data_IF_637578068485
#
_entry.id   IF_637578068485
#
_cell.length_a   1.000
_cell.length_b   1.000
_cell.length_c   1.000
_cell.angle_alpha   90.00
_cell.angle_beta   90.00
_cell.angle_gamma   90.00
#
_symmetry.space_group_name_H-M   'P 1'
#
loop_
_entity.id
_entity.type
_entity.pdbx_description
1 polymer ?
#
# COMPACT_ATOMS: atom_id res chain seq x y z
N UNK A 1 -0.77 15.97 7.40
CA UNK A 1 -0.65 17.19 8.34
C UNK A 1 0.89 17.10 8.61
N UNK A 2 1.90 18.55 8.45
CA UNK A 2 3.05 19.08 9.16
C UNK A 2 2.31 18.95 10.92
N UNK A 3 3.38 18.16 11.66
CA UNK A 3 3.07 17.95 13.04
C UNK A 3 2.95 19.39 14.00
N UNK A 4 4.12 20.02 13.38
CA UNK A 4 4.03 21.35 13.91
C UNK A 4 3.81 22.81 13.31
N UNK A 5 2.82 21.91 12.58
CA UNK A 5 1.93 23.45 11.55
C UNK A 5 3.02 24.41 10.80
N UNK A 6 4.09 24.09 10.86
CA UNK A 6 5.18 24.94 9.87
C UNK A 6 5.24 24.36 8.81
N UNK A 7 6.41 25.00 7.55
CA UNK A 7 6.34 24.74 6.46
C UNK A 7 6.66 24.03 6.00
N UNK A 8 6.72 23.29 4.71
CA UNK A 8 7.23 22.01 4.54
C UNK A 8 8.02 21.97 3.08
N UNK A 9 9.14 21.70 3.40
CA UNK A 9 9.99 21.24 2.26
C UNK A 9 10.31 19.86 2.05
N UNK A 10 11.01 20.15 0.37
CA UNK A 10 11.25 18.70 -0.14
C UNK A 10 12.10 18.56 0.41
N UNK A 11 12.43 16.99 0.83
CA UNK A 11 13.56 16.29 1.05
C UNK A 11 13.51 14.87 1.44
N UNK A 12 13.47 14.61 -0.60
CA UNK A 12 13.60 13.15 -1.04
C UNK A 12 14.59 12.46 -0.36
N UNK A 13 14.63 10.85 -0.44
CA UNK A 13 15.69 10.48 0.42
C UNK A 13 15.66 8.71 -0.20
N UNK A 14 16.83 8.34 -0.50
CA UNK A 14 16.98 7.08 -1.19
C UNK A 14 16.18 5.83 -0.38
N UNK A 15 15.67 5.20 -1.22
CA UNK A 15 14.72 3.93 -0.39
C UNK A 15 14.65 3.13 -1.24
N UNK A 16 15.65 1.81 -0.96
CA UNK A 16 15.38 0.55 -1.36
C UNK A 16 14.09 -0.10 -1.80
N UNK A 17 13.23 -0.40 -2.39
CA UNK A 17 11.97 -0.72 -2.08
C UNK A 17 12.20 -2.73 -2.10
N UNK A 18 11.32 -3.37 -1.44
CA UNK A 18 11.45 -4.76 -0.96
C UNK A 18 10.11 -5.10 -1.84
N UNK A 19 10.60 -6.30 -2.69
CA UNK A 19 9.49 -7.33 -3.51
C UNK A 19 8.97 -7.36 -4.55
N UNK A 20 9.84 -5.89 -5.62
CA UNK A 20 9.74 -5.63 -7.01
C UNK A 20 11.12 -6.62 -7.50
N UNK A 21 10.56 -6.23 -8.88
CA UNK A 21 11.51 -7.13 -9.90
C UNK A 21 12.95 -6.36 -9.78
N UNK A 22 14.18 -7.47 -9.89
CA UNK A 22 15.29 -6.62 -9.72
C UNK A 22 16.05 -5.55 -10.69
N UNK A 23 14.90 -5.50 -11.50
CA UNK A 23 15.54 -4.60 -12.92
C UNK A 23 14.67 -3.53 -13.14
N UNK A 24 14.46 -2.64 -11.79
CA UNK A 24 14.18 -1.56 -11.71
C UNK A 24 14.76 -0.23 -12.06
N UNK A 25 14.71 0.68 -12.46
CA UNK A 25 15.20 2.20 -12.74
C UNK A 25 15.09 2.58 -11.24
N UNK A 26 16.78 3.15 -10.93
CA UNK A 26 16.86 3.72 -9.65
C UNK A 26 15.85 4.99 -9.55
N UNK A 27 15.25 5.58 -9.74
CA UNK A 27 14.39 6.55 -10.32
C UNK A 27 13.36 6.09 -9.48
N UNK A 28 13.10 5.05 -8.92
CA UNK A 28 12.13 3.87 -8.41
C UNK A 28 12.88 3.66 -7.01
N UNK A 29 14.30 4.23 -6.74
CA UNK A 29 14.73 3.64 -5.36
C UNK A 29 14.76 4.89 -4.69
N UNK A 30 13.79 6.37 -4.94
CA UNK A 30 13.67 7.65 -4.36
C UNK A 30 12.55 7.44 -3.38
N UNK A 31 12.21 7.69 -2.05
CA UNK A 31 11.08 8.02 -1.30
C UNK A 31 11.02 9.19 -1.33
N UNK A 32 9.68 10.12 -2.39
CA UNK A 32 8.95 11.22 -1.55
C UNK A 32 8.89 11.73 -0.13
N UNK A 33 9.31 12.26 0.06
CA UNK A 33 9.24 13.03 1.43
C UNK A 33 9.24 14.92 1.54
N UNK A 34 8.52 15.24 2.54
CA UNK A 34 8.63 16.36 3.03
C UNK A 34 9.20 16.16 4.82
N UNK A 35 9.98 18.04 4.64
CA UNK A 35 10.70 17.75 5.78
C UNK A 35 10.07 19.15 6.62
N UNK A 36 9.67 19.23 7.92
CA UNK A 36 9.22 20.55 8.48
C UNK A 36 10.48 21.75 8.65
N UNK A 37 10.47 22.74 7.88
CA UNK A 37 11.15 23.95 8.38
C UNK A 37 11.43 24.66 9.48
N UNK A 38 10.66 24.24 9.87
CA UNK A 38 10.20 25.28 11.47
C UNK A 38 11.83 24.56 11.98
N UNK A 39 12.63 25.79 13.02
CA UNK A 39 13.53 25.22 13.62
C UNK A 39 13.27 24.11 14.53
N UNK A 40 14.43 23.53 14.71
CA UNK A 40 14.56 22.50 15.56
C UNK A 40 12.99 21.42 15.44
N UNK A 41 12.33 21.59 14.49
CA UNK A 41 11.61 20.10 14.46
C UNK A 41 11.61 18.89 13.32
N UNK A 42 12.15 19.42 12.29
CA UNK A 42 13.03 18.34 11.52
C UNK A 42 12.29 16.69 11.20
N UNK A 43 10.74 16.95 11.75
CA UNK A 43 9.89 16.28 11.43
C UNK A 43 9.32 15.92 10.02
N UNK A 44 9.55 14.41 9.59
CA UNK A 44 9.28 14.38 8.03
C UNK A 44 7.41 13.92 7.65
N UNK A 45 7.10 14.58 6.95
CA UNK A 45 5.70 14.30 6.36
C UNK A 45 5.82 13.63 5.02
N UNK A 46 4.88 12.28 5.01
CA UNK A 46 4.78 11.76 4.05
C UNK A 46 3.88 11.89 2.89
N UNK A 47 4.20 12.46 1.73
CA UNK A 47 3.28 12.69 0.73
C UNK A 47 2.42 11.06 0.61
N UNK A 48 1.28 11.45 -0.07
CA UNK A 48 0.63 10.08 -0.96
C UNK A 48 1.77 9.56 -1.96
N UNK A 49 1.29 8.44 -2.15
CA UNK A 49 2.55 7.28 -2.57
C UNK A 49 1.20 6.10 -2.91
N UNK A 50 1.74 5.72 -4.61
CA UNK A 50 1.08 4.34 -4.66
C UNK A 50 2.34 3.37 -4.59
N UNK A 51 3.61 3.80 -5.22
CA UNK A 51 4.87 3.57 -4.76
C UNK A 51 5.01 2.68 -3.17
N UNK A 52 4.67 3.42 -2.19
CA UNK A 52 4.84 2.76 -0.99
C UNK A 52 3.61 2.83 -0.14
N UNK A 53 3.56 1.43 0.96
CA UNK A 53 2.74 1.16 1.50
C UNK A 53 2.45 1.98 2.79
N UNK A 54 2.41 2.98 3.19
CA UNK A 54 2.59 3.89 4.21
C UNK A 54 4.12 4.38 4.72
N UNK A 55 4.42 4.22 5.63
CA UNK A 55 5.88 4.06 6.19
C UNK A 55 7.04 2.67 5.70
N UNK A 56 6.21 1.54 4.95
CA UNK A 56 6.23 0.41 4.91
C UNK A 56 7.82 0.36 4.27
N UNK A 57 8.67 -0.90 4.10
CA UNK A 57 9.87 -0.77 2.63
C UNK A 57 8.87 -2.01 1.89
N UNK A 58 8.06 -2.01 1.64
CA UNK A 58 7.29 -2.84 0.37
C UNK A 58 6.85 -1.96 -0.21
N UNK A 59 6.80 -2.29 -1.73
CA UNK A 59 6.08 -1.84 -2.76
C UNK A 59 4.24 -2.10 -2.22
N UNK A 60 3.95 -1.09 -2.41
CA UNK A 60 2.46 -0.81 -2.15
C UNK A 60 1.59 -2.11 -2.96
N UNK A 61 1.74 -1.88 -4.29
CA UNK A 61 1.36 -3.16 -5.15
C UNK A 61 1.55 -4.74 -4.58
N UNK A 62 3.20 -4.70 -4.21
CA UNK A 62 2.79 -6.24 -3.72
C UNK A 62 2.31 -6.66 -2.40
N UNK A 63 2.12 -5.31 -1.49
CA UNK A 63 1.98 -5.83 -0.41
C UNK A 63 0.33 -6.28 -0.08
N UNK A 64 -0.47 -4.98 -1.39
CA UNK A 64 -1.94 -4.97 -1.46
C UNK A 64 -2.37 -6.82 -2.03
N UNK A 65 -1.77 -6.65 -3.06
CA UNK A 65 -1.86 -8.11 -3.92
C UNK A 65 -1.52 -9.75 -3.68
N UNK A 66 -0.10 -9.24 -2.98
CA UNK A 66 0.15 -10.55 -2.11
C UNK A 66 -0.89 -10.97 -0.95
N UNK A 67 -1.31 -9.74 0.11
CA UNK A 67 -2.12 -10.07 0.81
C UNK A 67 -3.51 -10.51 0.68
N UNK A 68 -3.93 -9.84 -0.42
CA UNK A 68 -5.07 -10.81 -1.34
C UNK A 68 -5.15 -12.19 -1.65
N UNK A 69 -3.93 -12.55 -2.41
CA UNK A 69 -3.98 -13.44 -3.08
C UNK A 69 -3.78 -14.92 -2.15
N UNK A 70 -3.35 -14.29 -1.06
CA UNK A 70 -3.52 -15.53 -0.09
C UNK A 70 -4.26 -15.30 1.59
N UNK A 71 -5.07 -14.55 1.18
CA UNK A 71 -6.36 -14.69 1.96
C UNK A 71 -7.18 -16.17 1.76
N UNK A 72 -7.31 -16.31 1.13
CA UNK A 72 -7.86 -17.57 1.10
C UNK A 72 -6.92 -19.03 0.32
N UNK A 73 -6.56 -19.88 0.82
CA UNK A 73 -6.22 -21.42 0.31
C UNK A 73 -6.18 -21.24 -1.60
N UNK A 74 -5.71 -20.43 -2.19
CA UNK A 74 -4.71 -20.55 -3.22
C UNK A 74 -3.89 -21.86 -3.45
N UNK A 75 -4.27 -23.31 -4.61
CA UNK A 75 -3.19 -24.09 -4.61
C UNK A 75 -2.14 -23.38 -6.11
N UNK A 76 -2.70 -22.39 -6.53
CA UNK A 76 -1.80 -22.20 -7.35
C UNK A 76 -0.93 -21.16 -7.27
N UNK A 77 -1.09 -20.15 -6.42
CA UNK A 77 -0.15 -19.31 -5.91
C UNK A 77 0.30 -19.56 -4.59
N UNK A 78 1.34 -20.54 -4.80
CA UNK A 78 2.25 -21.01 -3.44
C UNK A 78 3.01 -19.91 -2.86
N UNK A 79 3.84 -20.12 -1.25
CA UNK A 79 4.53 -19.45 -0.37
C UNK A 79 5.75 -19.05 -1.46
N UNK A 80 6.16 -20.67 -1.95
CA UNK A 80 7.33 -20.76 -2.85
C UNK A 80 7.29 -19.67 -3.91
N UNK A 81 6.53 -19.42 -4.58
CA UNK A 81 6.53 -18.57 -5.72
C UNK A 81 6.33 -17.59 -5.10
N UNK A 82 5.74 -17.26 -4.18
CA UNK A 82 5.71 -15.62 -4.06
C UNK A 82 6.83 -15.56 -3.25
N UNK A 83 7.67 -16.03 -2.65
CA UNK A 83 8.97 -15.82 -2.11
C UNK A 83 10.26 -15.75 -3.30
N UNK A 84 9.99 -16.64 -4.45
CA UNK A 84 10.52 -16.07 -5.53
C UNK A 84 10.69 -15.03 -6.18
N UNK A 85 8.93 -14.60 -6.41
CA UNK A 85 8.85 -13.58 -7.13
C UNK A 85 8.96 -12.08 -6.62
N UNK A 86 8.88 -12.37 -5.13
CA UNK A 86 8.83 -11.01 -4.05
C UNK A 86 9.66 -10.72 -3.04
N UNK A 87 10.36 -11.94 -3.23
CA UNK A 87 11.09 -12.03 -1.61
C UNK A 87 10.55 -12.02 -0.72
N UNK A 88 9.62 -12.69 -0.24
CA UNK A 88 8.25 -12.08 0.71
C UNK A 88 8.57 -13.42 1.83
N UNK A 89 8.29 -13.56 2.69
CA UNK A 89 8.15 -15.00 3.87
C UNK A 89 6.97 -14.96 4.45
N UNK A 90 6.67 -16.03 4.77
CA UNK A 90 5.38 -16.33 5.40
C UNK A 90 4.88 -16.06 6.42
N UNK A 91 6.11 -15.27 7.18
CA UNK A 91 5.51 -14.62 8.32
C UNK A 91 5.14 -13.01 7.97
N UNK A 92 6.14 -12.52 6.75
CA UNK A 92 5.54 -10.87 6.30
C UNK A 92 3.96 -11.17 6.35
N UNK A 93 3.68 -12.17 5.05
CA UNK A 93 2.46 -12.14 4.19
C UNK A 93 1.16 -12.39 5.98
N UNK A 94 1.62 -13.57 6.79
CA UNK A 94 0.77 -13.16 8.10
C UNK A 94 0.45 -11.89 8.42
N UNK A 95 1.54 -11.10 8.86
CA UNK A 95 1.17 -9.83 9.25
C UNK A 95 0.55 -8.98 8.59
N UNK A 96 1.10 -8.97 7.14
CA UNK A 96 -0.55 -8.15 6.21
C UNK A 96 -1.53 -8.11 6.41
N UNK A 97 -1.39 -9.69 6.42
CA UNK A 97 -2.92 -10.05 6.67
C UNK A 97 -3.81 -9.32 7.74
N UNK A 98 -3.31 -9.83 9.11
CA UNK A 98 -3.76 -9.20 9.75
C UNK A 98 -3.51 -7.48 10.30
N UNK A 99 -2.57 -7.19 9.39
CA UNK A 99 -2.80 -5.54 9.00
C UNK A 99 -3.91 -4.87 8.42
N UNK A 100 -4.38 -5.55 7.59
CA UNK A 100 -5.71 -5.46 7.17
C UNK A 100 -6.53 -5.85 7.42
N UNK A 101 -6.86 -6.27 8.27
CA UNK A 101 -8.19 -6.91 9.20
C UNK A 101 -8.17 -6.23 10.10
N UNK A 102 -7.31 -6.02 10.98
CA UNK A 102 -7.67 -5.30 12.45
C UNK A 102 -7.01 -3.73 12.49
N UNK A 103 -6.64 -3.56 11.25
CA UNK A 103 -5.78 -2.03 11.36
C UNK A 103 -6.42 -0.85 10.47
N UNK A 104 -6.41 -1.61 8.99
CA UNK A 104 -6.47 -0.60 7.79
C UNK A 104 -8.38 -0.38 7.72
N UNK A 105 -8.74 -1.61 8.29
CA UNK A 105 -10.14 -1.75 8.22
C UNK A 105 -10.48 -0.53 9.28
N UNK A 106 -9.67 0.14 10.10
CA UNK A 106 -10.37 1.39 11.05
C UNK A 106 -9.29 2.54 10.30
N UNK A 107 -8.64 2.84 9.42
CA UNK A 107 -7.28 3.55 8.92
C UNK A 107 -8.86 4.58 8.25
N UNK A 108 -7.96 6.02 8.17
CA UNK A 108 -8.91 6.91 7.58
C UNK A 108 -9.17 7.22 5.88
N UNK A 109 -8.29 6.33 5.88
CA UNK A 109 -8.18 5.90 4.35
C UNK A 109 -9.37 4.90 4.07
N UNK A 110 -9.25 3.80 4.13
CA UNK A 110 -10.23 3.18 4.37
C UNK A 110 -11.38 3.79 4.46
N UNK A 111 -11.81 4.18 5.59
CA UNK A 111 -12.94 4.55 6.03
C UNK A 111 -13.62 5.79 5.46
N UNK A 112 -12.56 6.35 4.34
CA UNK A 112 -13.31 7.29 3.50
C UNK A 112 -13.98 6.97 2.33
N UNK A 113 -13.21 5.89 1.53
CA UNK A 113 -13.76 4.84 0.84
C UNK A 113 -14.55 3.98 0.98
N UNK A 114 -14.57 3.12 2.35
CA UNK A 114 -15.64 2.34 2.73
C UNK A 114 -17.22 3.17 2.82
N UNK A 115 -17.33 4.72 3.12
CA UNK A 115 -18.85 4.97 2.34
C UNK A 115 -18.82 5.10 0.78
N UNK A 116 -18.59 4.99 0.28
CA UNK A 116 -18.38 4.30 -1.17
C UNK A 116 -19.14 3.64 -1.39
N UNK A 117 -18.75 2.11 -0.48
CA UNK A 117 -18.58 0.93 -1.04
C UNK A 117 -20.01 0.60 -0.83
N UNK A 118 -20.99 0.08 -1.56
CA UNK A 118 -22.48 -0.90 -1.24
C UNK A 118 -22.25 -1.95 -1.96
N UNK A 119 -22.69 -3.18 -1.29
CA UNK A 119 -22.42 -3.52 0.00
C UNK A 119 -21.14 -2.96 0.42
N UNK A 120 -21.22 -2.94 2.07
CA UNK A 120 -19.88 -2.55 2.80
C UNK A 120 -19.14 -3.95 2.58
N UNK A 121 -18.06 -3.98 3.01
CA UNK A 121 -16.81 -5.17 3.07
C UNK A 121 -16.68 -5.33 4.24
N UNK A 122 -16.76 -6.91 4.37
CA UNK A 122 -16.36 -6.84 6.12
C UNK A 122 -14.81 -6.87 6.12
N UNK A 123 -14.15 -6.58 7.14
CA UNK A 123 -12.75 -6.67 7.57
C UNK A 123 -11.80 -8.02 7.02
N UNK A 124 -12.68 -8.98 7.31
CA UNK A 124 -11.79 -10.41 7.44
C UNK A 124 -11.75 -10.87 5.38
N UNK A 125 -12.20 -9.87 5.18
CA UNK A 125 -12.33 -10.28 3.21
C UNK A 125 -11.67 -9.09 2.71
N UNK A 126 -11.02 -8.25 3.15
CA UNK A 126 -9.74 -7.18 3.27
C UNK A 126 -8.79 -7.70 2.74
N UNK A 127 -7.69 -7.43 2.25
CA UNK A 127 -7.52 -6.49 1.21
C UNK A 127 -8.79 -7.29 -0.38
N UNK A 128 -8.74 -8.52 -0.48
CA UNK A 128 -8.95 -9.40 -1.68
C UNK A 128 -10.40 -8.55 -2.09
N UNK A 129 -11.61 -8.54 -1.58
CA UNK A 129 -12.84 -8.33 -1.76
C UNK A 129 -12.67 -6.66 -2.30
N UNK A 130 -12.03 -5.60 -1.97
CA UNK A 130 -11.79 -4.55 -2.23
C UNK A 130 -11.02 -4.49 -3.62
N UNK A 131 -10.12 -5.16 -4.11
CA UNK A 131 -9.24 -5.41 -5.40
C UNK A 131 -10.39 -5.62 -6.26
N UNK A 132 -11.08 -6.70 -6.40
CA UNK A 132 -12.29 -7.25 -6.74
C UNK A 132 -13.12 -6.34 -7.27
N UNK A 133 -13.43 -5.07 -6.50
CA UNK A 133 -14.33 -4.00 -6.72
C UNK A 133 -13.74 -3.60 -7.95
N UNK A 134 -12.62 -2.85 -7.27
CA UNK A 134 -12.05 -2.28 -8.37
C UNK A 134 -11.34 -2.87 -9.70
N UNK A 135 -11.72 -3.80 -9.96
CA UNK A 135 -11.56 -4.89 -10.94
C UNK A 135 -12.47 -5.39 -11.49
N UNK A 136 -14.19 -5.46 -11.25
CA UNK A 136 -15.22 -5.70 -11.50
C UNK A 136 -15.11 -3.85 -12.77
N UNK A 137 -15.12 -3.09 -12.06
CA UNK A 137 -15.09 -1.51 -12.46
C UNK A 137 -14.24 -1.32 -13.61
N UNK A 138 -12.89 -1.86 -14.11
CA UNK A 138 -12.38 -1.03 -14.80
C UNK A 138 -11.57 -2.10 -15.61
N UNK A 139 -12.57 -3.80 -16.04
CA UNK A 139 -12.45 -4.30 -16.51
C UNK A 139 -10.49 -4.78 -16.70
N UNK A 140 -9.72 -4.68 -16.90
CA UNK A 140 -8.13 -4.27 -17.03
C UNK A 140 -7.34 -4.35 -15.81
N UNK A 141 -6.66 -5.63 -15.50
CA UNK A 141 -5.65 -5.84 -14.15
C UNK A 141 -5.22 -4.18 -13.67
N UNK A 142 -4.06 -4.02 -14.55
CA UNK A 142 -3.34 -2.82 -14.40
C UNK A 142 -3.76 -2.10 -13.83
N UNK A 143 -4.65 -1.38 -14.60
CA UNK A 143 -6.01 -0.03 -14.36
C UNK A 143 -6.53 -0.30 -13.05
N UNK A 144 -7.17 -1.65 -12.74
CA UNK A 144 -8.04 -1.21 -11.70
C UNK A 144 -6.92 -1.84 -10.89
N UNK A 145 -5.80 -2.12 -10.81
CA UNK A 145 -5.07 -1.87 -9.15
C UNK A 145 -4.32 -0.43 -9.31
N UNK A 146 -3.65 0.32 -10.34
CA UNK A 146 -3.40 1.44 -10.79
C UNK A 146 -4.61 2.54 -9.46
N UNK A 147 -5.83 2.11 -9.78
CA UNK A 147 -6.95 3.29 -9.72
C UNK A 147 -6.92 2.78 -7.93
N UNK A 148 -6.96 1.42 -7.95
CA UNK A 148 -7.25 1.03 -5.81
C UNK A 148 -6.26 1.87 -5.60
N UNK A 149 -5.18 1.95 -5.82
CA UNK A 149 -4.13 2.62 -5.11
C UNK A 149 -3.78 4.12 -4.98
N UNK A 150 -4.20 4.59 -5.80
CA UNK A 150 -5.00 6.03 -6.04
C UNK A 150 -5.67 6.53 -5.26
N UNK A 151 -6.82 5.89 -5.14
CA UNK A 151 -8.22 6.09 -4.34
C UNK A 151 -7.43 5.73 -2.86
N UNK A 152 -7.02 4.88 -2.53
CA UNK A 152 -6.63 4.97 -1.55
C UNK A 152 -5.63 5.67 -0.69
N UNK A 153 -4.99 6.32 -1.76
CA UNK A 153 -3.46 7.43 -1.35
C UNK A 153 -3.98 8.78 -1.18
N UNK A 154 -5.03 8.65 -2.18
CA UNK A 154 -5.87 10.60 -2.06
C UNK A 154 -6.95 10.79 -1.61
N UNK A 155 -7.78 9.38 -1.76
CA UNK A 155 -9.25 9.46 -1.29
C UNK A 155 -10.38 9.50 -2.67
N UNK A 156 -11.03 8.47 -2.57
CA UNK A 156 -12.40 8.35 -3.66
C UNK A 156 -12.67 9.84 -4.00
#
# INVERSE_FOLDING_TARGET
MPFCGGPLHCAHYPRKPRGGPPDLEEVFEVRFSLCCGRPGCRRRVLPPSIRFWGRRVYWAPVLLLVSALRQERNPTVTLEHLKTLCGVWRSTIKRWQRYFRDFFAQSIEYRRLGGYLMPPIAPDKLPKALLERFYLSCAEPETSLVTCLQTLALGP
#
